data_IF_501903524140
#
_entry.id   IF_501903524140
#
_cell.length_a   1.000
_cell.length_b   1.000
_cell.length_c   1.000
_cell.angle_alpha   90.00
_cell.angle_beta   90.00
_cell.angle_gamma   90.00
#
_symmetry.space_group_name_H-M   'P 1'
#
loop_
_entity.id
_entity.type
_entity.pdbx_description
1 polymer ?
#
# COMPACT_ATOMS: atom_id res chain seq x y z
N UNK A 1 -13.59 -2.89 -14.52
CA UNK A 1 -13.55 -1.71 -14.36
C UNK A 1 -12.62 -0.72 -14.87
N UNK A 2 -11.04 -1.38 -14.84
CA UNK A 2 -10.01 -0.14 -15.28
C UNK A 2 -10.35 0.18 -17.09
N UNK A 3 -10.73 -1.00 -17.60
CA UNK A 3 -10.76 -0.69 -18.88
C UNK A 3 -12.07 0.57 -19.09
N UNK A 4 -13.15 1.13 -18.41
CA UNK A 4 -14.09 1.76 -18.39
C UNK A 4 -14.24 2.97 -18.00
N UNK A 5 -13.29 3.31 -17.08
CA UNK A 5 -12.58 4.34 -16.65
C UNK A 5 -11.54 5.37 -16.50
N UNK A 6 -11.80 6.57 -16.53
CA UNK A 6 -10.44 7.48 -16.28
C UNK A 6 -9.73 7.44 -15.38
N UNK A 7 -10.36 7.20 -14.21
CA UNK A 7 -9.63 6.87 -12.82
C UNK A 7 -9.05 5.45 -12.53
N UNK A 8 -7.92 6.09 -11.32
CA UNK A 8 -7.19 4.45 -11.14
C UNK A 8 -8.08 3.71 -10.80
N UNK A 9 -7.81 2.60 -11.34
CA UNK A 9 -8.18 1.40 -9.90
C UNK A 9 -7.38 0.54 -9.84
N UNK A 10 -7.24 0.11 -7.85
CA UNK A 10 -6.27 -0.62 -7.10
C UNK A 10 -7.21 -1.77 -7.20
N UNK A 11 -6.90 -3.19 -7.71
CA UNK A 11 -6.92 -4.38 -7.46
C UNK A 11 -6.04 -4.94 -5.92
N UNK A 12 -6.95 -4.94 -4.63
CA UNK A 12 -6.54 -5.52 -3.39
C UNK A 12 -7.43 -6.94 -3.59
N UNK A 13 -6.50 -7.83 -3.97
CA UNK A 13 -7.55 -8.98 -3.47
C UNK A 13 -7.26 -9.79 -2.23
N UNK A 14 -8.57 -10.12 -1.88
CA UNK A 14 -8.46 -10.75 -0.59
C UNK A 14 -7.87 -12.52 -0.40
N UNK A 15 -6.53 -12.23 -0.13
CA UNK A 15 -5.91 -13.44 -0.70
C UNK A 15 -5.68 -14.13 0.47
N UNK A 16 -5.68 -16.02 0.48
CA UNK A 16 -5.29 -16.40 1.57
C UNK A 16 -4.25 -17.63 0.80
N UNK A 17 -3.89 -18.01 1.79
CA UNK A 17 -2.52 -18.88 2.35
C UNK A 17 -2.68 -20.14 0.81
N UNK A 18 -3.60 -20.59 0.68
CA UNK A 18 -4.84 -21.92 0.05
C UNK A 18 -4.42 -21.77 -1.35
N UNK A 19 -4.69 -20.64 -1.66
CA UNK A 19 -4.96 -20.16 -3.32
C UNK A 19 -4.78 -19.20 -3.97
N UNK A 20 -3.74 -17.98 -2.97
CA UNK A 20 -3.18 -17.06 -3.21
C UNK A 20 -2.12 -16.31 -4.28
N UNK A 21 -1.63 -17.66 -4.29
CA UNK A 21 -0.32 -18.06 -5.61
C UNK A 21 -1.11 -18.32 -6.62
N UNK A 22 -2.01 -18.45 -6.78
CA UNK A 22 -2.93 -18.90 -8.08
C UNK A 22 -3.59 -17.67 -8.60
N UNK A 23 -4.51 -17.22 -7.34
CA UNK A 23 -5.90 -16.23 -7.78
C UNK A 23 -5.12 -14.59 -7.89
N UNK A 24 -3.75 -14.29 -7.48
CA UNK A 24 -2.74 -13.25 -7.28
C UNK A 24 -2.66 -13.09 -9.35
N UNK A 25 -2.84 -13.86 -9.84
CA UNK A 25 -2.74 -13.70 -11.31
C UNK A 25 -3.46 -13.06 -12.16
N UNK A 26 -4.23 -13.39 -11.65
CA UNK A 26 -5.84 -12.80 -12.27
C UNK A 26 -5.72 -11.52 -12.02
N UNK A 27 -4.76 -10.77 -11.21
CA UNK A 27 -5.02 -9.20 -11.03
C UNK A 27 -4.01 -8.84 -11.69
N UNK A 28 -2.22 -9.65 -11.83
CA UNK A 28 -1.57 -9.28 -12.48
C UNK A 28 -1.39 -8.87 -14.10
N UNK A 29 -1.72 -10.09 -14.45
CA UNK A 29 -1.99 -10.58 -16.00
C UNK A 29 -3.03 -9.76 -17.07
N UNK A 30 -2.69 -8.66 -17.37
CA UNK A 30 -4.29 -7.93 -18.02
C UNK A 30 -3.50 -7.94 -19.18
N UNK A 31 -4.81 -7.45 -20.45
CA UNK A 31 -4.62 -7.27 -21.65
C UNK A 31 -4.13 -6.16 -21.89
N UNK A 32 -3.82 -5.71 -23.11
CA UNK A 32 -3.18 -4.34 -23.62
C UNK A 32 -3.96 -3.59 -23.29
N UNK A 33 -4.07 -2.26 -22.95
CA UNK A 33 -5.03 -1.33 -22.55
C UNK A 33 -5.64 -0.92 -21.14
N UNK A 34 -5.35 -2.11 -20.18
CA UNK A 34 -5.82 -1.81 -18.89
C UNK A 34 -4.40 -1.22 -18.38
N UNK A 35 -5.09 -0.32 -17.11
CA UNK A 35 -3.51 0.08 -16.57
C UNK A 35 -3.86 0.10 -14.89
N UNK A 36 -4.57 -0.73 -14.76
CA UNK A 36 -4.88 -1.48 -12.84
C UNK A 36 -3.74 -1.66 -12.40
N UNK A 37 -3.67 -1.27 -11.01
CA UNK A 37 -2.50 -1.66 -10.17
C UNK A 37 -2.54 -2.31 -8.99
N UNK A 38 -1.75 -3.62 -8.48
CA UNK A 38 -2.02 -4.68 -8.04
C UNK A 38 -1.01 -4.39 -6.59
N UNK A 39 -2.05 -4.20 -5.34
CA UNK A 39 -1.64 -4.29 -3.84
C UNK A 39 -2.39 -4.83 -2.79
N UNK A 40 -1.48 -6.30 -2.23
CA UNK A 40 -2.21 -6.94 -1.50
C UNK A 40 -1.94 -6.92 0.00
N UNK A 41 -1.97 -5.62 0.49
CA UNK A 41 -2.44 -5.04 2.18
C UNK A 41 -3.48 -4.30 1.82
N UNK A 42 -4.69 -4.25 2.23
CA UNK A 42 -5.45 -3.54 2.48
C UNK A 42 -4.92 -2.65 2.74
N UNK A 43 -4.63 -2.12 4.31
CA UNK A 43 -4.07 -1.07 4.90
C UNK A 43 -3.16 -0.25 3.32
N UNK A 44 -1.94 -0.92 2.90
CA UNK A 44 -1.07 -0.28 1.90
C UNK A 44 -1.81 0.15 0.50
N UNK A 45 -3.29 -0.30 0.06
CA UNK A 45 -4.17 -0.20 -0.95
C UNK A 45 -4.84 1.11 -0.53
N UNK A 46 -5.26 1.20 0.86
CA UNK A 46 -5.60 2.69 1.12
C UNK A 46 -4.66 3.43 1.51
N UNK A 47 -3.90 3.34 1.81
CA UNK A 47 -2.27 4.26 2.11
C UNK A 47 -2.01 4.70 0.17
N UNK A 48 -2.25 3.71 -0.43
CA UNK A 48 -1.88 4.26 -2.05
C UNK A 48 -2.79 5.20 -2.84
N UNK A 49 -3.83 5.17 -2.33
CA UNK A 49 -5.44 5.69 -2.99
C UNK A 49 -5.08 6.96 -2.07
N UNK A 50 -4.38 7.13 -1.07
CA UNK A 50 -4.08 7.93 0.05
C UNK A 50 -2.65 9.04 -1.09
N UNK A 51 -1.69 8.30 -1.51
CA UNK A 51 -0.71 8.69 -1.86
C UNK A 51 -0.87 9.90 -2.93
N UNK A 52 -1.90 8.97 -4.33
CA UNK A 52 -2.63 9.33 -5.30
C UNK A 52 -3.48 11.00 -4.80
N UNK A 53 -4.15 10.90 -4.00
CA UNK A 53 -4.93 11.97 -3.92
C UNK A 53 -3.61 13.21 -2.75
N UNK A 54 -2.56 12.94 -2.09
CA UNK A 54 -2.04 13.83 -1.72
C UNK A 54 -0.64 14.29 -2.40
N UNK A 55 -1.04 13.88 -3.90
CA UNK A 55 -0.30 14.61 -4.79
C UNK A 55 -1.34 16.54 -5.38
N UNK A 56 -2.72 16.43 -4.72
CA UNK A 56 -3.35 17.66 -5.14
C UNK A 56 -4.19 18.06 -3.64
N UNK A 57 -3.98 17.22 -2.69
CA UNK A 57 -4.08 17.37 -1.40
C UNK A 57 -3.18 17.63 -0.46
N UNK A 58 -2.91 18.96 0.05
CA UNK A 58 -1.84 18.90 1.30
C UNK A 58 -2.50 18.17 2.33
N UNK A 59 -3.51 18.12 3.75
CA UNK A 59 -3.84 17.63 4.46
C UNK A 59 -3.67 15.81 4.34
N UNK A 60 -3.87 15.44 2.83
CA UNK A 60 -3.94 13.80 2.88
C UNK A 60 -2.20 14.07 2.77
N UNK A 61 -1.27 14.78 1.96
CA UNK A 61 -0.03 14.38 1.84
C UNK A 61 0.90 14.95 3.40
N UNK A 62 0.40 15.56 4.01
CA UNK A 62 0.74 15.86 5.33
C UNK A 62 0.54 15.15 6.51
N UNK A 63 -0.45 14.36 6.34
CA UNK A 63 -0.57 12.73 7.03
C UNK A 63 0.29 12.04 6.67
N UNK A 64 0.83 11.52 5.61
CA UNK A 64 1.48 10.75 4.92
C UNK A 64 2.55 10.71 5.30
N UNK A 65 3.40 12.21 5.45
CA UNK A 65 4.44 12.46 5.42
C UNK A 65 4.99 12.20 7.07
N UNK A 66 3.80 12.72 8.03
CA UNK A 66 3.78 12.68 9.23
C UNK A 66 3.90 11.23 9.74
N UNK A 67 3.34 10.10 8.91
CA UNK A 67 3.16 8.62 9.34
C UNK A 67 4.54 8.46 9.04
N UNK A 68 5.05 8.74 7.67
CA UNK A 68 5.98 8.28 7.04
C UNK A 68 7.46 8.27 8.46
N UNK A 69 7.66 9.64 9.18
CA UNK A 69 8.65 10.23 10.17
C UNK A 69 8.02 9.69 11.34
N UNK A 70 6.81 9.08 11.69
CA UNK A 70 6.27 8.31 13.26
C UNK A 70 6.95 6.51 12.85
N UNK A 71 6.77 6.35 11.62
CA UNK A 71 7.15 4.97 11.77
C UNK A 71 8.65 5.07 11.76
N UNK A 72 9.25 5.83 11.62
CA UNK A 72 10.56 5.53 11.36
C UNK A 72 11.37 5.82 13.05
N UNK A 73 10.73 6.89 13.36
CA UNK A 73 11.12 6.68 14.86
C UNK A 73 10.61 6.03 15.51
N UNK A 74 9.75 5.24 15.59
CA UNK A 74 8.95 4.06 16.55
C UNK A 74 10.02 3.03 16.36
N UNK A 75 10.96 2.74 14.99
CA UNK A 75 11.80 1.93 14.70
C UNK A 75 12.96 1.83 15.48
N UNK A 76 13.79 4.02 16.27
CA UNK A 76 14.86 3.96 16.32
C UNK A 76 13.99 3.60 17.77
N UNK A 77 13.07 4.10 18.25
CA UNK A 77 12.81 3.64 19.81
C UNK A 77 12.80 2.00 20.39
N UNK A 78 12.53 1.29 19.37
CA UNK A 78 12.02 -0.33 19.59
C UNK A 78 13.74 -0.70 19.77
N UNK A 79 14.82 0.09 18.54
CA UNK A 79 16.33 -0.70 18.67
C UNK A 79 16.70 -0.30 19.88
N UNK A 80 16.39 0.82 20.12
CA UNK A 80 17.09 1.26 21.60
C UNK A 80 16.29 0.86 22.96
N UNK A 81 15.18 0.38 22.79
CA UNK A 81 14.83 -0.81 23.98
C UNK A 81 15.51 -2.06 24.09
N UNK A 82 15.73 -2.42 23.00
CA UNK A 82 16.60 -4.36 22.52
C UNK A 82 17.73 -3.71 22.90
N UNK A 83 18.23 -2.83 22.82
CA UNK A 83 19.55 -3.04 23.07
C UNK A 83 20.04 -2.64 24.51
N UNK A 84 19.19 -1.96 25.32
CA UNK A 84 19.11 -1.74 26.30
C UNK A 84 18.75 -3.28 27.49
N UNK A 85 17.93 -3.88 26.83
CA UNK A 85 17.81 -5.50 27.27
C UNK A 85 18.78 -6.38 26.32
N UNK A 86 19.94 -6.03 26.19
CA UNK A 86 21.26 -6.91 25.96
C UNK A 86 22.60 -6.86 26.55
N UNK A 87 22.29 -6.16 28.01
CA UNK A 87 22.95 -6.52 29.03
C UNK A 87 22.77 -7.59 30.25
#
# INVERSE_FOLDING_TARGET
MSGNTAYPVINCPPLTPDWGAQDVWSSLRMPSGLGCSTILSPEAAAQFAAQIFGLTDHLVWCKLRASMLNTWVSLKLADKKLQACSL
#
